data_IF_210166396720
#
_entry.id   IF_210166396720
#
_cell.length_a   1.000
_cell.length_b   1.000
_cell.length_c   1.000
_cell.angle_alpha   90.00
_cell.angle_beta   90.00
_cell.angle_gamma   90.00
#
_symmetry.space_group_name_H-M   'P 1'
#
loop_
_entity.id
_entity.type
_entity.pdbx_description
1 polymer ?
#
# COMPACT_ATOMS: atom_id res chain seq x y z
N UNK A 1 30.78 -27.45 -11.71
CA UNK A 1 30.87 -26.85 -10.31
C UNK A 1 30.56 -25.52 -9.77
N UNK A 2 29.18 -26.13 -8.98
CA UNK A 2 27.84 -24.96 -8.96
C UNK A 2 28.08 -23.54 -8.97
N UNK A 3 27.40 -23.16 -9.56
CA UNK A 3 27.39 -21.16 -9.32
C UNK A 3 25.96 -21.40 -8.63
N UNK A 4 26.17 -20.79 -7.29
CA UNK A 4 25.16 -20.49 -6.08
C UNK A 4 24.08 -19.45 -6.74
N UNK A 5 22.88 -19.97 -6.98
CA UNK A 5 22.04 -19.03 -7.40
C UNK A 5 22.01 -18.19 -6.03
N UNK A 6 22.70 -16.91 -6.47
CA UNK A 6 22.70 -16.02 -5.10
C UNK A 6 21.16 -15.44 -5.31
N UNK A 7 20.10 -15.71 -4.95
CA UNK A 7 19.14 -14.96 -3.96
C UNK A 7 19.57 -13.45 -4.35
N UNK A 8 18.53 -13.24 -4.89
CA UNK A 8 17.69 -12.10 -5.22
C UNK A 8 16.43 -12.07 -6.11
N UNK A 9 16.09 -12.90 -6.47
CA UNK A 9 14.20 -13.63 -6.74
C UNK A 9 13.60 -13.41 -5.46
N UNK A 10 13.84 -11.97 -4.81
CA UNK A 10 13.05 -11.49 -4.11
C UNK A 10 11.54 -11.51 -4.59
N UNK A 11 10.80 -12.27 -4.78
CA UNK A 11 9.68 -11.84 -5.13
C UNK A 11 8.87 -10.35 -5.22
N UNK A 12 9.14 -9.38 -6.41
CA UNK A 12 8.93 -8.42 -6.91
C UNK A 12 7.29 -8.11 -6.88
N UNK A 13 6.56 -8.75 -5.59
CA UNK A 13 5.49 -8.71 -5.23
C UNK A 13 5.50 -7.32 -4.25
N UNK A 14 5.49 -6.45 -4.26
CA UNK A 14 5.31 -5.13 -3.57
C UNK A 14 4.08 -5.12 -2.40
N UNK A 15 4.74 -5.83 -1.29
CA UNK A 15 3.74 -5.48 -0.50
C UNK A 15 3.61 -4.95 0.22
N UNK A 16 2.41 -4.52 0.91
CA UNK A 16 2.15 -3.32 2.10
C UNK A 16 2.45 -4.04 3.53
N UNK A 17 3.48 -3.71 3.79
CA UNK A 17 4.34 -3.95 4.99
C UNK A 17 4.54 -3.54 6.48
N UNK A 18 3.13 -4.06 7.62
CA UNK A 18 3.44 -3.42 8.74
C UNK A 18 4.29 -4.39 9.34
N UNK A 19 5.94 -4.31 10.24
CA UNK A 19 6.10 -4.48 10.44
C UNK A 19 7.02 -4.11 11.80
N UNK A 20 7.02 -3.77 13.23
CA UNK A 20 8.37 -3.41 13.95
C UNK A 20 7.92 -2.01 14.18
N UNK A 21 6.70 -1.45 14.03
CA UNK A 21 6.62 -0.07 13.90
C UNK A 21 6.32 0.98 12.92
N UNK A 22 6.64 -0.31 11.81
CA UNK A 22 6.95 0.83 10.27
C UNK A 22 5.77 -0.11 9.55
N UNK A 23 5.57 0.88 8.90
CA UNK A 23 4.79 0.92 7.64
C UNK A 23 5.11 1.02 6.69
N UNK A 24 5.39 -0.15 5.44
CA UNK A 24 5.84 0.40 4.22
C UNK A 24 5.23 0.10 3.40
N UNK A 25 4.16 0.95 2.46
CA UNK A 25 3.81 0.88 1.26
C UNK A 25 4.41 1.24 0.01
N UNK A 26 4.08 0.32 -1.07
CA UNK A 26 5.13 0.84 -2.51
C UNK A 26 4.49 1.60 -3.02
N UNK A 27 5.50 2.62 -3.87
CA UNK A 27 4.78 4.08 -4.06
C UNK A 27 3.88 3.50 -5.09
N UNK A 28 3.31 2.54 -5.64
CA UNK A 28 2.52 2.41 -6.77
C UNK A 28 1.19 2.20 -5.41
N UNK A 29 1.38 1.49 -4.67
CA UNK A 29 -0.05 1.37 -3.80
C UNK A 29 -0.12 2.49 -3.10
N UNK A 30 1.12 3.52 -2.77
CA UNK A 30 0.32 5.00 -1.80
C UNK A 30 -0.11 5.92 -2.89
N UNK A 31 -0.12 5.62 -4.47
CA UNK A 31 -0.38 6.74 -5.32
C UNK A 31 -1.88 6.53 -5.24
N UNK A 32 -2.04 4.96 -5.53
CA UNK A 32 -3.84 4.59 -5.44
C UNK A 32 -4.68 4.83 -4.05
N UNK A 33 -3.79 4.21 -3.02
CA UNK A 33 -4.31 5.29 -1.67
C UNK A 33 -4.58 6.76 -1.88
N UNK A 34 -3.61 7.28 -2.09
CA UNK A 34 -4.02 8.62 -2.39
C UNK A 34 -5.10 9.42 -3.48
N UNK A 35 -4.92 8.62 -4.59
CA UNK A 35 -6.31 8.61 -5.65
C UNK A 35 -7.75 8.45 -5.16
N UNK A 36 -7.85 7.43 -4.37
CA UNK A 36 -9.08 6.76 -3.32
C UNK A 36 -8.97 7.95 -2.38
N UNK A 37 -7.97 8.27 -1.48
CA UNK A 37 -8.92 9.48 -0.76
C UNK A 37 -9.29 10.80 -0.95
N UNK A 38 -8.69 11.01 -2.06
CA UNK A 38 -9.84 12.41 -2.79
C UNK A 38 -10.96 12.17 -3.91
N UNK A 39 -10.85 11.25 -4.49
CA UNK A 39 -12.25 11.09 -4.98
C UNK A 39 -13.14 10.37 -3.70
N UNK A 40 -12.78 9.83 -3.01
CA UNK A 40 -13.36 8.67 -1.45
C UNK A 40 -14.37 7.73 -1.84
N UNK A 41 -14.28 7.02 -3.10
CA UNK A 41 -14.59 5.96 -3.52
C UNK A 41 -13.88 5.69 -5.39
N UNK A 42 -13.82 4.41 -5.35
CA UNK A 42 -13.27 3.70 -6.60
C UNK A 42 -13.64 2.80 -7.14
N UNK A 43 -13.99 2.76 -8.01
CA UNK A 43 -15.04 1.36 -8.49
C UNK A 43 -14.16 -0.32 -8.59
N UNK A 44 -14.09 -0.84 -8.75
CA UNK A 44 -13.10 -2.11 -9.13
C UNK A 44 -12.98 -2.84 -10.13
N UNK A 45 -13.71 -2.26 -11.02
CA UNK A 45 -14.27 -2.40 -12.68
C UNK A 45 -13.37 -1.28 -13.46
N UNK A 46 -13.37 -0.05 -12.68
CA UNK A 46 -12.56 0.97 -13.73
C UNK A 46 -10.78 1.11 -13.13
N UNK A 47 -10.61 -0.21 -12.36
CA UNK A 47 -9.31 0.31 -11.72
C UNK A 47 -8.38 -0.69 -12.70
N UNK A 48 -7.44 0.04 -12.91
CA UNK A 48 -6.27 -0.71 -14.30
C UNK A 48 -5.59 -1.82 -13.23
N UNK A 49 -5.30 -2.98 -14.01
CA UNK A 49 -4.78 -4.67 -13.03
C UNK A 49 -3.97 -4.02 -12.52
N UNK A 50 -2.90 -3.07 -12.93
CA UNK A 50 -1.72 -2.97 -11.84
C UNK A 50 -1.88 -2.16 -11.01
N UNK A 51 -3.21 -1.92 -10.74
CA UNK A 51 -3.30 -0.56 -9.03
C UNK A 51 -4.09 -2.09 -8.77
N UNK A 52 -5.08 -2.76 -9.12
CA UNK A 52 -5.95 -3.65 -8.28
C UNK A 52 -4.78 -4.25 -7.24
N UNK A 53 -3.98 -5.01 -7.60
CA UNK A 53 -3.28 -5.67 -6.85
C UNK A 53 -2.47 -4.45 -5.54
N UNK A 54 -2.53 -3.70 -5.84
CA UNK A 54 -2.28 -2.48 -4.63
C UNK A 54 -3.63 -2.18 -3.86
N UNK A 55 -4.83 -2.16 -4.12
CA UNK A 55 -5.80 -1.81 -3.58
C UNK A 55 -5.71 -2.95 -2.63
N UNK A 56 -6.13 -4.30 -2.85
CA UNK A 56 -6.27 -5.52 -2.20
C UNK A 56 -5.11 -5.55 -1.20
N UNK A 57 -3.69 -4.95 -1.19
CA UNK A 57 -2.90 -4.87 -0.29
C UNK A 57 -3.31 -4.32 0.70
N UNK A 58 -3.49 -2.88 0.51
CA UNK A 58 -4.21 -1.34 1.10
C UNK A 58 -5.65 -1.96 2.19
N UNK A 59 -6.47 -3.05 1.47
CA UNK A 59 -7.53 -3.51 2.18
C UNK A 59 -7.20 -4.82 2.93
N UNK A 60 -5.64 -5.28 2.94
CA UNK A 60 -4.95 -6.54 3.40
C UNK A 60 -4.75 -5.44 4.68
N UNK A 61 -4.17 -4.90 5.00
CA UNK A 61 -3.83 -3.87 6.20
C UNK A 61 -4.41 -3.25 6.35
N UNK A 62 -5.90 -3.14 6.35
CA UNK A 62 -7.26 -1.90 6.93
C UNK A 62 -6.93 -0.76 6.43
N UNK A 63 -6.22 0.29 5.76
CA UNK A 63 -5.98 1.18 5.07
C UNK A 63 -7.44 1.64 3.72
N UNK A 64 -7.71 0.37 2.95
CA UNK A 64 -8.36 0.58 2.45
C UNK A 64 -9.69 -0.45 2.76
N UNK A 65 -10.98 -0.63 2.26
CA UNK A 65 -11.99 -1.26 2.04
C UNK A 65 -12.66 -1.76 1.24
N UNK A 66 -13.12 -3.04 0.74
CA UNK A 66 -13.29 -3.39 -0.33
C UNK A 66 -15.04 -3.51 0.13
N UNK A 67 -16.19 -3.37 -0.57
CA UNK A 67 -17.34 -2.72 -0.33
C UNK A 67 -18.24 -2.77 -1.93
N UNK A 68 -19.22 -3.81 -2.05
CA UNK A 68 -20.36 -3.25 -3.47
C UNK A 68 -19.86 -3.11 -4.58
N UNK A 69 -18.84 -3.69 -4.88
CA UNK A 69 -17.77 -3.60 -6.29
C UNK A 69 -16.60 -2.25 -6.78
N UNK A 70 -16.63 -1.40 -5.10
CA UNK A 70 -15.60 -0.57 -4.80
C UNK A 70 -14.97 -0.99 -3.67
N UNK A 71 -13.78 0.34 -4.23
CA UNK A 71 -12.93 0.16 -2.97
C UNK A 71 -12.69 1.69 -2.25
N UNK A 72 -13.53 1.53 -0.71
CA UNK A 72 -13.76 2.87 0.16
C UNK A 72 -12.03 2.83 1.13
N UNK A 73 -11.95 4.53 0.98
CA UNK A 73 -10.83 4.45 1.94
C UNK A 73 -11.40 4.54 3.25
N UNK A 74 -10.56 4.31 4.32
CA UNK A 74 -10.80 3.70 5.63
C UNK A 74 -10.42 5.24 6.25
N UNK A 75 -10.82 5.57 7.75
CA UNK A 75 -10.18 6.66 8.44
C UNK A 75 -8.61 6.40 8.99
N UNK A 76 -8.10 5.38 9.07
CA UNK A 76 -6.81 4.89 9.00
C UNK A 76 -6.02 5.23 7.73
N UNK A 77 -6.50 4.89 6.89
CA UNK A 77 -5.87 5.66 5.52
C UNK A 77 -6.23 6.30 4.88
N UNK A 78 -7.12 7.23 5.32
CA UNK A 78 -7.30 8.90 5.09
C UNK A 78 -6.00 9.43 5.88
N UNK A 79 -5.96 9.20 7.52
CA UNK A 79 -4.46 9.51 7.95
C UNK A 79 -3.08 9.34 7.23
N UNK A 80 -3.08 8.08 6.75
CA UNK A 80 -2.04 7.58 5.97
C UNK A 80 -1.79 8.28 4.87
N UNK A 81 -2.36 8.39 4.29
CA UNK A 81 -2.71 9.29 2.53
C UNK A 81 -2.03 10.71 2.84
N UNK A 82 -2.36 11.47 3.85
CA UNK A 82 -2.49 12.54 4.49
C UNK A 82 -1.30 12.95 5.49
N UNK A 83 -0.38 11.56 5.93
CA UNK A 83 0.65 11.82 6.56
C UNK A 83 2.14 11.94 5.56
N UNK A 84 2.99 12.93 6.37
CA UNK A 84 4.20 13.29 5.35
C UNK A 84 4.99 11.88 5.94
N UNK A 85 5.67 10.73 4.64
CA UNK A 85 6.54 9.65 5.12
C UNK A 85 7.94 10.03 5.85
N UNK A 86 8.00 9.38 6.49
CA UNK A 86 9.41 9.13 7.25
C UNK A 86 10.28 8.97 6.71
N UNK A 87 10.17 8.48 4.96
CA UNK A 87 11.36 8.02 4.58
C UNK A 87 10.57 7.57 3.01
N UNK A 88 11.41 7.86 2.03
CA UNK A 88 11.07 7.39 0.48
C UNK A 88 12.23 6.58 0.39
N UNK A 89 12.10 5.12 -0.12
CA UNK A 89 12.90 4.46 -1.43
C UNK A 89 12.79 4.53 -2.58
N UNK A 90 13.44 4.13 -3.49
CA UNK A 90 12.82 3.68 -5.19
C UNK A 90 11.42 3.36 -5.51
N UNK A 91 11.20 2.53 -4.68
CA UNK A 91 9.83 1.62 -4.51
C UNK A 91 8.91 2.12 -3.18
N UNK A 92 9.42 2.20 -2.12
CA UNK A 92 8.53 2.21 -1.42
C UNK A 92 8.84 3.76 -0.25
N UNK A 93 7.19 4.34 0.26
CA UNK A 93 7.12 5.21 1.27
C UNK A 93 6.76 4.63 2.81
N UNK A 94 7.18 5.30 3.51
CA UNK A 94 7.52 4.38 4.77
C UNK A 94 7.18 5.13 5.66
N UNK A 95 6.29 4.73 6.51
CA UNK A 95 5.38 5.45 8.26
C UNK A 95 5.86 4.54 9.34
N UNK A 96 5.58 5.78 10.33
CA UNK A 96 6.16 5.46 12.02
C UNK A 96 4.23 4.80 11.98
N UNK A 97 4.32 4.13 12.56
CA UNK A 97 2.61 3.05 12.84
C UNK A 97 2.46 4.21 13.83
N UNK A 98 2.88 4.82 15.05
CA UNK A 98 2.40 5.47 15.88
C UNK A 98 2.32 7.06 15.68
N UNK A 99 2.21 7.20 14.85
CA UNK A 99 1.49 8.38 14.59
C UNK A 99 0.27 7.89 14.03
N UNK A 100 0.08 7.22 13.60
CA UNK A 100 -1.80 6.55 13.74
C UNK A 100 -2.12 6.03 15.07
N UNK A 101 -1.78 6.12 15.56
CA UNK A 101 -2.33 5.09 17.33
C UNK A 101 -2.73 3.46 17.36
N UNK A 102 -1.40 2.93 16.36
CA UNK A 102 -1.07 1.43 16.08
C UNK A 102 -0.62 0.89 16.93
#
# INVERSE_FOLDING_TARGET
MDNPPDRHDIDRRCKVVLKGGLLSIPLEAFATLRTVARDLELNAEELPPSLRHGADELVAVGLLRDGDGSFHITDLGRRVADAEPMGQSEDVVMFDVREFGL
#
